data_IF_135152335884
#
_entry.id   IF_135152335884
#
_cell.length_a   1.000
_cell.length_b   1.000
_cell.length_c   1.000
_cell.angle_alpha   90.00
_cell.angle_beta   90.00
_cell.angle_gamma   90.00
#
_symmetry.space_group_name_H-M   'P 1'
#
loop_
_entity.id
_entity.type
_entity.pdbx_description
1 polymer ?
#
# COMPACT_ATOMS: atom_id res chain seq x y z
N UNK A 1 -0.77 -22.33 14.52
CA UNK A 1 -0.99 -20.70 13.97
C UNK A 1 0.27 -20.75 12.81
N UNK A 2 0.18 -20.03 11.73
CA UNK A 2 1.31 -19.79 10.98
C UNK A 2 2.12 -18.87 11.87
N UNK A 3 3.23 -18.43 12.08
CA UNK A 3 3.98 -17.31 12.82
C UNK A 3 3.47 -15.88 11.87
N UNK A 4 2.72 -15.09 12.01
CA UNK A 4 2.29 -13.71 11.70
C UNK A 4 3.25 -13.06 10.98
N UNK A 5 4.78 -13.22 11.43
CA UNK A 5 5.58 -12.73 10.65
C UNK A 5 5.87 -13.26 9.21
N UNK A 6 5.90 -14.99 8.93
CA UNK A 6 5.86 -15.14 7.67
C UNK A 6 4.25 -14.82 6.95
N UNK A 7 3.30 -14.25 6.76
CA UNK A 7 2.37 -13.61 6.43
C UNK A 7 2.95 -12.59 5.39
N UNK A 8 3.37 -11.56 6.31
CA UNK A 8 4.13 -10.53 5.78
C UNK A 8 5.38 -10.58 4.47
N UNK A 9 5.93 -11.99 4.99
CA UNK A 9 7.38 -11.84 4.11
C UNK A 9 6.63 -12.38 3.31
N UNK A 10 5.89 -13.40 3.06
CA UNK A 10 5.18 -14.31 1.85
C UNK A 10 4.64 -12.88 0.78
N UNK A 11 3.77 -12.20 1.23
CA UNK A 11 3.44 -11.05 0.50
C UNK A 11 4.46 -10.60 -0.12
N UNK A 12 5.14 -10.12 0.77
CA UNK A 12 6.75 -9.49 -0.08
C UNK A 12 6.82 -10.15 -0.88
N UNK A 13 7.35 -11.03 -0.51
CA UNK A 13 7.68 -12.51 -1.85
C UNK A 13 7.35 -12.44 -3.19
N UNK A 14 5.57 -12.45 -3.20
CA UNK A 14 4.96 -12.48 -4.61
C UNK A 14 5.43 -11.09 -5.32
N UNK A 15 5.66 -10.01 -4.50
CA UNK A 15 5.02 -9.06 -5.42
C UNK A 15 6.27 -7.85 -5.32
N UNK A 16 7.47 -8.20 -4.79
CA UNK A 16 8.97 -7.89 -4.92
C UNK A 16 9.50 -7.50 -6.19
N UNK A 17 9.55 -8.32 -7.04
CA UNK A 17 9.74 -8.56 -8.31
C UNK A 17 8.83 -8.04 -9.43
N UNK A 18 7.69 -7.66 -9.34
CA UNK A 18 6.70 -6.55 -9.65
C UNK A 18 7.06 -4.92 -10.46
N UNK A 19 6.70 -4.75 -11.39
CA UNK A 19 6.96 -3.42 -11.81
C UNK A 19 6.43 -2.10 -11.56
N UNK A 20 6.95 -1.52 -11.43
CA UNK A 20 6.31 -0.42 -10.42
C UNK A 20 4.78 0.20 -11.08
N UNK A 21 4.77 -0.20 -12.56
CA UNK A 21 3.28 -0.05 -12.90
C UNK A 21 2.02 -0.60 -12.44
N UNK A 22 2.51 -1.98 -12.48
CA UNK A 22 1.96 -3.02 -11.47
C UNK A 22 1.51 -2.79 -10.47
N UNK A 23 2.70 -2.26 -9.24
CA UNK A 23 3.15 -1.89 -8.25
C UNK A 23 1.81 -0.75 -7.77
N UNK A 24 1.65 0.18 -9.14
CA UNK A 24 0.50 1.55 -8.30
C UNK A 24 -0.54 0.89 -8.94
N UNK A 25 -0.93 0.08 -9.66
CA UNK A 25 -2.46 -0.50 -10.06
C UNK A 25 -2.55 -1.29 -8.60
N UNK A 26 -1.32 -2.26 -8.35
CA UNK A 26 -2.03 -3.00 -7.28
C UNK A 26 -2.47 -1.78 -5.39
N UNK A 27 -1.55 -1.00 -5.49
CA UNK A 27 -2.11 -0.27 -4.53
C UNK A 27 -3.73 0.63 -4.82
N UNK A 28 -3.83 1.06 -5.65
CA UNK A 28 -5.31 1.28 -6.16
C UNK A 28 -6.36 0.13 -5.55
N UNK A 29 -6.57 -1.17 -6.28
CA UNK A 29 -6.92 -2.14 -5.74
C UNK A 29 -6.95 -2.34 -4.26
N UNK A 30 -5.52 -2.82 -3.99
CA UNK A 30 -5.75 -2.76 -2.05
C UNK A 30 -6.22 -1.42 -1.47
N UNK A 31 -5.72 -0.25 -1.50
CA UNK A 31 -6.66 0.24 -1.27
C UNK A 31 -8.41 0.69 -1.50
N UNK A 32 -8.50 0.46 -2.23
CA UNK A 32 -9.90 0.54 -2.62
C UNK A 32 -10.91 -1.44 -1.89
N UNK A 33 -9.98 -2.16 -1.89
CA UNK A 33 -10.63 -3.37 -1.34
C UNK A 33 -10.45 -3.28 0.76
N UNK A 34 -9.16 -2.66 1.29
CA UNK A 34 -8.97 -2.02 2.62
C UNK A 34 -10.60 -1.06 2.76
N UNK A 35 -10.84 -0.30 1.72
CA UNK A 35 -11.74 0.94 2.17
C UNK A 35 -12.97 0.11 2.41
N UNK A 36 -13.90 -1.02 1.37
CA UNK A 36 -14.50 -1.69 1.52
C UNK A 36 -14.51 -2.83 2.66
N UNK A 37 -13.64 -3.35 3.02
CA UNK A 37 -13.07 -3.89 4.13
C UNK A 37 -13.26 -3.55 5.63
N UNK A 38 -12.85 -2.54 5.53
CA UNK A 38 -13.20 -1.35 7.08
C UNK A 38 -14.42 -1.02 7.37
N UNK A 39 -15.20 -0.60 5.77
CA UNK A 39 -16.64 -0.33 6.32
C UNK A 39 -17.44 -1.03 6.48
N UNK A 40 -17.13 -2.31 5.70
CA UNK A 40 -17.82 -4.05 6.26
C UNK A 40 -18.06 -4.44 7.53
N UNK A 41 -16.84 -3.75 8.17
CA UNK A 41 -16.42 -4.72 9.25
C UNK A 41 -16.13 -3.55 10.29
N UNK A 42 -17.01 -2.42 9.98
CA UNK A 42 -16.87 -1.29 11.23
C UNK A 42 -16.10 -1.05 12.32
N UNK A 43 -14.49 -1.11 11.41
CA UNK A 43 -13.19 -0.77 12.26
C UNK A 43 -13.13 0.75 12.43
N UNK A 44 -12.82 1.65 13.71
CA UNK A 44 -13.26 2.43 13.85
C UNK A 44 -11.96 2.91 14.87
N UNK A 45 -10.58 2.38 14.67
CA UNK A 45 -8.77 2.40 14.82
C UNK A 45 -8.49 3.86 14.68
N UNK A 46 -7.13 3.99 15.13
CA UNK A 46 -6.48 5.23 14.93
C UNK A 46 -5.47 5.32 13.25
N UNK A 47 -6.14 4.24 13.22
CA UNK A 47 -5.06 3.47 12.02
C UNK A 47 -6.21 3.47 10.95
N UNK A 48 -7.26 2.94 11.10
CA UNK A 48 -8.07 3.52 10.14
C UNK A 48 -8.81 4.99 9.71
N UNK A 49 -8.78 5.51 10.93
CA UNK A 49 -9.38 7.09 10.71
C UNK A 49 -7.84 7.40 9.99
N UNK A 50 -6.46 7.08 10.16
CA UNK A 50 -5.35 7.52 8.79
C UNK A 50 -5.50 6.96 7.39
N UNK A 51 -5.87 5.81 7.72
CA UNK A 51 -6.17 5.49 6.25
C UNK A 51 -7.51 6.00 5.38
N UNK A 52 -8.53 5.67 6.43
CA UNK A 52 -9.71 6.92 5.85
C UNK A 52 -9.40 8.29 4.97
N UNK A 53 -8.62 8.97 5.88
CA UNK A 53 -8.29 10.23 5.54
C UNK A 53 -7.77 10.43 4.06
N UNK A 54 -6.43 9.42 4.53
CA UNK A 54 -5.34 9.39 3.43
C UNK A 54 -6.32 9.07 2.02
N UNK A 55 -7.34 7.82 1.69
CA UNK A 55 -7.20 7.44 1.00
C UNK A 55 -8.82 8.56 0.36
N UNK A 56 -9.83 8.84 1.42
CA UNK A 56 -10.49 9.73 1.16
C UNK A 56 -10.10 11.02 0.44
N UNK A 57 -9.37 11.59 1.05
CA UNK A 57 -8.72 12.77 0.57
C UNK A 57 -8.27 12.48 -0.70
N UNK A 58 -7.24 11.87 -1.18
CA UNK A 58 -6.61 10.99 -2.46
C UNK A 58 -8.19 11.00 -3.42
N UNK A 59 -8.95 10.63 -3.14
CA UNK A 59 -10.55 10.59 -4.23
C UNK A 59 -10.95 11.55 -4.04
N UNK A 60 -10.83 12.13 -2.68
CA UNK A 60 -11.97 13.81 -3.30
C UNK A 60 -10.98 15.11 -3.75
N UNK A 61 -10.15 15.09 -3.84
CA UNK A 61 -8.98 16.22 -4.10
C UNK A 61 -8.85 16.04 -6.01
N UNK A 62 -9.10 15.17 -6.41
CA UNK A 62 -9.34 15.30 -7.76
C UNK A 62 -10.55 14.52 -8.21
N UNK A 63 -11.80 14.08 -7.30
CA UNK A 63 -13.11 14.16 -7.66
C UNK A 63 -13.86 13.91 -8.85
N UNK A 64 -13.47 14.92 -9.13
CA UNK A 64 -14.51 15.53 -10.70
C UNK A 64 -13.52 14.98 -12.05
N UNK A 65 -12.05 14.97 -11.84
CA UNK A 65 -11.28 13.93 -12.65
C UNK A 65 -11.26 12.74 -12.83
N UNK A 66 -11.45 12.53 -11.95
CA UNK A 66 -12.12 10.64 -11.64
C UNK A 66 -13.29 10.13 -11.88
N UNK A 67 -13.99 11.18 -11.81
CA UNK A 67 -15.63 10.76 -12.25
C UNK A 67 -15.35 10.46 -13.83
N UNK A 68 -14.79 11.48 -14.55
CA UNK A 68 -14.84 11.30 -15.85
C UNK A 68 -13.51 10.36 -16.30
N UNK A 69 -12.57 10.03 -15.95
CA UNK A 69 -11.42 9.39 -16.24
C UNK A 69 -11.26 7.89 -15.84
N UNK A 70 -11.95 7.66 -14.85
CA UNK A 70 -11.77 6.32 -13.83
C UNK A 70 -13.05 6.00 -12.97
N UNK A 71 -14.05 5.94 -13.90
CA UNK A 71 -15.45 5.89 -13.21
C UNK A 71 -15.60 4.55 -12.13
N UNK A 72 -14.90 3.44 -12.27
CA UNK A 72 -14.81 2.20 -11.81
C UNK A 72 -14.00 2.80 -10.56
N UNK A 73 -13.54 3.74 -10.00
CA UNK A 73 -13.05 4.03 -8.84
C UNK A 73 -14.08 4.20 -7.78
N UNK A 74 -15.48 4.03 -8.45
CA UNK A 74 -16.43 4.47 -7.41
C UNK A 74 -17.88 3.71 -7.35
N UNK A 75 -17.77 2.40 -8.02
CA UNK A 75 -17.99 0.74 -7.89
C UNK A 75 -16.93 0.08 -6.88
N UNK A 76 -18.29 -1.11 -6.53
CA UNK A 76 -17.36 -1.66 -5.70
C UNK A 76 -16.49 -2.70 -6.23
N UNK A 77 -15.18 -3.44 -5.35
CA UNK A 77 -14.61 -4.59 -6.52
C UNK A 77 -15.38 -5.64 -7.10
N UNK A 78 -16.15 -5.81 -6.40
CA UNK A 78 -16.94 -7.10 -6.99
C UNK A 78 -18.09 -6.77 -8.73
N UNK A 79 -18.49 -5.28 -8.51
CA UNK A 79 -18.95 -4.71 -9.62
C UNK A 79 -18.19 -4.68 -10.75
N UNK A 80 -16.81 -4.86 -10.21
CA UNK A 80 -15.09 -4.38 -11.36
C UNK A 80 -15.10 -5.90 -11.77
N UNK A 81 -15.47 -7.13 -11.05
CA UNK A 81 -14.84 -8.31 -11.25
C UNK A 81 -13.64 -9.18 -10.62
N UNK A 82 -13.74 -7.94 -9.51
CA UNK A 82 -12.50 -8.27 -8.51
C UNK A 82 -12.62 -8.70 -7.23
N UNK A 83 -12.11 -9.72 -7.08
CA UNK A 83 -12.99 -10.46 -6.24
C UNK A 83 -12.57 -10.95 -5.44
N UNK A 84 -11.17 -10.63 -5.24
CA UNK A 84 -10.19 -11.46 -4.23
C UNK A 84 -9.80 -11.12 -2.89
N UNK A 85 -10.53 -10.33 -2.31
CA UNK A 85 -10.84 -9.99 -0.87
C UNK A 85 -9.56 -9.80 -0.27
N UNK A 86 -8.66 -9.27 -0.49
CA UNK A 86 -6.91 -9.41 -0.10
C UNK A 86 -6.82 -9.16 1.45
N UNK A 87 -7.72 -8.21 2.37
CA UNK A 87 -7.72 -8.15 3.46
C UNK A 87 -8.40 -9.17 4.05
N UNK A 88 -9.35 -9.41 4.10
CA UNK A 88 -10.06 -10.77 4.20
C UNK A 88 -9.37 -12.00 4.78
N UNK A 89 -8.70 -12.36 2.92
CA UNK A 89 -8.19 -13.54 2.66
C UNK A 89 -6.68 -13.71 3.68
N UNK A 90 -6.31 -12.73 3.76
CA UNK A 90 -5.09 -12.67 5.03
C UNK A 90 -5.78 -13.34 6.37
N UNK A 91 -6.69 -13.05 6.89
CA UNK A 91 -7.14 -13.08 8.14
C UNK A 91 -7.17 -14.87 8.09
N UNK A 92 -7.33 -15.63 7.35
CA UNK A 92 -7.73 -17.04 6.87
C UNK A 92 -6.88 -17.47 6.67
N UNK A 93 -4.77 -16.97 6.53
CA UNK A 93 -4.18 -17.42 5.68
C UNK A 93 -3.87 -17.89 4.80
N UNK A 94 -5.52 -18.30 3.67
CA UNK A 94 -5.44 -18.26 2.38
C UNK A 94 -5.26 -17.02 1.75
N UNK A 95 -4.11 -16.79 1.23
CA UNK A 95 -4.30 -15.32 0.38
C UNK A 95 -3.03 -15.75 -0.44
N UNK A 96 -3.02 -14.78 -1.89
CA UNK A 96 -2.27 -14.93 -2.93
C UNK A 96 -2.42 -13.11 -3.37
N UNK A 97 -0.98 -12.95 -3.88
CA UNK A 97 -1.10 -11.39 -4.56
C UNK A 97 -0.64 -11.70 -6.20
N UNK A 98 -0.95 -12.62 -6.56
CA UNK A 98 -1.02 -13.18 -7.59
C UNK A 98 -1.78 -12.29 -8.76
N UNK A 99 -3.50 -12.12 -8.31
CA UNK A 99 -4.35 -11.61 -8.98
C UNK A 99 -3.94 -10.10 -9.28
N UNK A 100 -3.28 -9.07 -8.35
CA UNK A 100 -3.01 -8.25 -8.69
C UNK A 100 -1.51 -7.63 -9.43
N UNK A 101 -0.82 -8.81 -9.99
CA UNK A 101 0.44 -9.13 -11.42
C UNK A 101 -0.44 -9.23 -12.45
N UNK A 102 -1.82 -9.24 -12.68
CA UNK A 102 -2.36 -9.43 -14.01
C UNK A 102 -2.42 -7.99 -14.53
N UNK A 103 -1.87 -8.04 -15.76
CA UNK A 103 -1.40 -7.06 -16.86
C UNK A 103 -3.16 -6.62 -17.03
N UNK A 104 -4.24 -7.08 -16.88
CA UNK A 104 -5.44 -6.20 -17.06
C UNK A 104 -5.75 -5.51 -16.07
N UNK A 105 -5.20 -5.08 -15.16
CA UNK A 105 -5.66 -4.27 -14.47
C UNK A 105 -4.55 -3.21 -14.16
N UNK A 106 -3.19 -3.57 -14.91
CA UNK A 106 -2.44 -2.33 -15.00
C UNK A 106 -2.59 -1.67 -16.44
N UNK A 107 -3.77 -0.36 -15.98
CA UNK A 107 -4.73 0.72 -16.45
C UNK A 107 -4.15 2.13 -16.17
N UNK A 108 -4.54 3.07 -16.83
CA UNK A 108 -4.43 4.54 -16.73
C UNK A 108 -5.32 4.64 -15.06
N UNK A 109 -6.53 3.39 -15.26
CA UNK A 109 -7.38 4.31 -13.87
C UNK A 109 -6.85 3.45 -12.81
N UNK A 110 -6.06 2.47 -12.66
CA UNK A 110 -5.29 2.22 -11.60
C UNK A 110 -4.46 2.71 -11.22
N UNK A 111 -3.49 2.81 -11.96
CA UNK A 111 -1.83 3.30 -12.05
C UNK A 111 -1.96 4.91 -11.38
N UNK A 112 -3.03 5.98 -11.74
CA UNK A 112 -2.89 7.41 -11.66
C UNK A 112 -3.27 7.61 -10.06
N UNK A 113 -4.28 7.05 -9.92
CA UNK A 113 -5.07 6.98 -8.33
C UNK A 113 -3.72 6.15 -7.79
N UNK A 114 -2.84 5.39 -7.87
CA UNK A 114 -2.45 4.37 -7.15
C UNK A 114 -1.04 5.41 -6.77
N UNK A 115 -0.51 6.36 -7.64
CA UNK A 115 0.60 7.80 -7.77
C UNK A 115 0.15 8.62 -6.62
N UNK A 116 -1.37 8.43 -6.78
CA UNK A 116 -1.65 9.78 -5.85
C UNK A 116 -1.84 8.69 -4.73
N UNK A 117 -2.55 8.07 -4.54
CA UNK A 117 -2.30 7.59 -3.17
C UNK A 117 -0.88 7.44 -2.59
N UNK A 118 0.25 6.82 -3.31
CA UNK A 118 1.92 6.82 -3.11
C UNK A 118 2.32 7.93 -2.47
N UNK A 119 1.78 9.01 -2.91
CA UNK A 119 2.05 10.80 -2.52
C UNK A 119 1.90 10.79 -1.07
N UNK A 120 0.25 10.18 -0.93
CA UNK A 120 -0.91 10.94 -0.16
C UNK A 120 -0.11 10.17 1.28
N UNK A 121 -0.07 9.17 1.01
CA UNK A 121 0.54 7.93 2.33
C UNK A 121 2.28 8.38 2.68
N UNK A 122 3.04 9.01 1.41
CA UNK A 122 4.19 9.66 1.72
C UNK A 122 3.96 11.25 2.99
N UNK A 123 3.32 11.62 2.71
CA UNK A 123 3.35 12.97 3.49
C UNK A 123 2.69 12.34 5.00
N UNK A 124 1.68 11.26 5.23
CA UNK A 124 1.42 10.86 6.54
C UNK A 124 2.55 10.18 7.13
N UNK A 125 3.57 9.63 6.01
CA UNK A 125 4.50 8.48 6.42
C UNK A 125 6.16 9.26 6.96
N UNK A 126 6.08 10.55 6.47
CA UNK A 126 7.54 11.00 6.28
C UNK A 126 8.14 11.25 7.71
N UNK A 127 7.48 11.74 8.45
CA UNK A 127 7.92 11.84 10.20
C UNK A 127 8.57 10.32 11.32
N UNK A 128 8.37 9.43 10.32
CA UNK A 128 9.06 8.23 10.75
C UNK A 128 9.81 7.38 10.07
N UNK A 129 9.17 7.12 8.29
CA UNK A 129 10.40 7.65 7.48
C UNK A 129 11.93 7.98 7.22
N UNK A 130 11.56 9.49 7.43
CA UNK A 130 12.58 10.47 6.90
C UNK A 130 12.85 11.41 7.95
N UNK A 131 12.59 11.34 9.43
CA UNK A 131 13.08 12.01 10.34
C UNK A 131 13.62 11.60 11.37
N UNK A 132 13.83 10.68 11.29
CA UNK A 132 14.74 9.83 11.93
C UNK A 132 16.34 10.12 12.32
N UNK A 133 17.41 10.63 13.00
CA UNK A 133 18.91 10.45 12.77
C UNK A 133 19.73 9.44 13.41
N UNK A 134 18.78 8.08 13.51
CA UNK A 134 19.27 6.70 13.94
C UNK A 134 17.89 6.12 13.22
N UNK A 135 17.21 6.22 12.09
CA UNK A 135 16.17 5.88 11.32
C UNK A 135 16.57 4.92 10.17
N UNK A 136 15.54 3.76 9.70
CA UNK A 136 16.04 3.11 8.88
C UNK A 136 16.91 3.79 7.39
N UNK A 137 16.75 5.34 7.51
CA UNK A 137 17.90 5.70 6.91
C UNK A 137 19.50 5.52 6.85
N UNK A 138 19.82 5.38 8.08
CA UNK A 138 21.14 5.29 8.26
C UNK A 138 21.84 3.86 7.37
N UNK A 139 21.03 2.77 7.73
CA UNK A 139 21.59 1.53 7.22
C UNK A 139 20.85 1.28 5.41
N UNK A 140 19.74 2.08 5.13
CA UNK A 140 18.93 2.23 3.81
C UNK A 140 20.02 2.90 2.72
N UNK A 141 20.75 3.96 3.40
CA UNK A 141 21.19 4.87 2.48
C UNK A 141 22.41 3.96 1.53
N UNK A 142 23.04 2.71 2.03
CA UNK A 142 23.66 1.64 1.26
C UNK A 142 23.21 0.73 0.90
N UNK A 143 21.67 0.51 0.92
CA UNK A 143 21.36 -0.96 0.08
C UNK A 143 20.23 -0.04 -0.69
N UNK A 144 21.02 0.14 -2.23
CA UNK A 144 19.75 0.23 -3.26
C UNK A 144 19.32 -1.03 -4.01
N UNK A 145 18.30 -1.11 -4.62
CA UNK A 145 17.87 -1.69 -5.22
C UNK A 145 16.71 -2.65 -4.60
N UNK A 146 15.84 -3.96 -4.69
CA UNK A 146 15.11 -4.87 -4.42
C UNK A 146 15.57 -5.41 -3.43
N UNK A 147 16.29 -5.29 -2.33
CA UNK A 147 16.94 -5.64 -1.12
C UNK A 147 15.88 -6.19 0.03
N UNK A 148 15.16 -7.69 -0.17
CA UNK A 148 14.20 -7.51 0.38
C UNK A 148 13.79 -7.53 2.24
N UNK A 149 15.22 -7.68 2.78
CA UNK A 149 15.14 -7.09 3.87
C UNK A 149 14.75 -6.14 4.22
N UNK A 150 15.37 -4.85 3.37
CA UNK A 150 14.77 -3.73 3.07
C UNK A 150 13.63 -3.35 3.26
N UNK A 151 13.04 -3.94 2.35
CA UNK A 151 11.77 -4.09 2.26
C UNK A 151 10.64 -4.36 3.63
N UNK A 152 11.16 -5.34 4.24
CA UNK A 152 10.42 -6.21 5.35
C UNK A 152 10.82 -5.07 6.25
N UNK A 153 11.72 -4.59 6.58
CA UNK A 153 12.42 -3.52 7.65
C UNK A 153 11.37 -1.97 7.23
N UNK A 154 10.82 -1.38 6.23
CA UNK A 154 10.07 -0.54 6.09
C UNK A 154 8.28 -1.15 6.73
N UNK A 155 8.32 -1.49 5.89
CA UNK A 155 7.10 -2.87 6.18
C UNK A 155 6.67 -2.43 7.65
N UNK A 156 7.72 -3.34 8.48
CA UNK A 156 7.52 -3.31 9.92
C UNK A 156 7.45 -2.31 11.11
N UNK A 157 8.02 -1.15 10.40
CA UNK A 157 8.02 0.50 10.69
C UNK A 157 6.90 0.67 10.30
N UNK A 158 5.84 0.31 9.53
CA UNK A 158 4.90 1.37 8.82
C UNK A 158 3.45 0.57 9.87
N UNK A 159 3.75 -0.92 9.81
CA UNK A 159 2.83 -1.70 10.92
C UNK A 159 2.93 -0.98 12.37
N UNK A 160 4.23 -1.04 12.65
CA UNK A 160 4.74 -0.33 14.15
C UNK A 160 3.97 0.88 14.85
N UNK A 161 4.51 1.94 13.49
CA UNK A 161 4.00 3.32 14.15
C UNK A 161 3.14 4.01 13.21
N UNK A 162 2.57 3.43 12.25
CA UNK A 162 1.50 4.07 11.11
C UNK A 162 -0.15 3.40 11.04
N UNK A 163 0.09 1.59 11.21
CA UNK A 163 -0.60 1.06 11.40
C UNK A 163 -0.67 0.25 12.54
N UNK A 164 -1.63 -0.92 12.82
CA UNK A 164 -1.67 -1.99 13.65
C UNK A 164 -1.46 -3.15 13.31
N UNK A 165 -0.72 -4.49 13.99
CA UNK A 165 -0.18 -5.13 13.28
C UNK A 165 -1.11 -6.33 13.16
N UNK A 166 -2.18 -5.88 12.89
CA UNK A 166 -3.46 -6.47 12.09
C UNK A 166 -2.95 -7.28 11.02
N UNK A 167 -3.13 -8.37 10.46
CA UNK A 167 -2.85 -9.10 9.62
C UNK A 167 -3.97 -8.40 8.30
N UNK A 168 -4.94 -7.89 8.34
CA UNK A 168 -5.58 -7.08 6.85
C UNK A 168 -4.88 -6.32 6.33
N UNK A 169 -3.95 -5.07 7.52
CA UNK A 169 -2.98 -4.52 6.94
C UNK A 169 -1.77 -5.02 5.97
N UNK A 170 -1.63 -6.08 6.32
CA UNK A 170 -0.49 -6.37 5.56
C UNK A 170 -0.17 -6.29 4.04
N UNK A 171 -1.12 -6.50 2.81
CA UNK A 171 -1.36 -6.40 1.70
C UNK A 171 -0.87 -5.12 1.24
N UNK A 172 -1.52 -3.78 2.12
CA UNK A 172 -1.50 -2.56 1.75
C UNK A 172 0.05 -2.34 2.12
N UNK A 173 0.74 -2.87 3.39
CA UNK A 173 1.62 -2.16 3.85
C UNK A 173 3.20 -2.57 3.10
N UNK A 174 2.88 -4.03 2.67
CA UNK A 174 3.69 -4.88 1.47
C UNK A 174 3.89 -3.77 0.56
N UNK A 175 2.69 -3.57 -0.26
CA UNK A 175 2.68 -3.06 -1.53
C UNK A 175 3.19 -1.52 -1.42
N UNK A 176 3.24 -0.90 -0.62
CA UNK A 176 3.74 0.18 -0.07
C UNK A 176 5.23 0.25 0.04
N UNK A 177 5.46 -0.57 0.91
CA UNK A 177 7.03 -0.54 1.01
C UNK A 177 7.75 -1.26 0.35
N UNK A 178 7.75 -2.07 -0.65
CA UNK A 178 7.90 -2.14 -2.17
C UNK A 178 8.09 -1.31 -3.09
N UNK A 179 7.09 -0.50 -3.23
CA UNK A 179 7.03 1.01 -3.91
C UNK A 179 8.29 2.08 -3.39
N UNK A 180 7.80 1.89 -1.92
CA UNK A 180 9.30 2.81 -1.43
C UNK A 180 10.70 2.63 -1.86
N UNK A 181 10.55 1.08 -1.62
CA UNK A 181 12.06 0.45 -1.65
C UNK A 181 12.63 1.02 -3.56
N UNK A 182 11.67 0.34 -4.33
CA UNK A 182 11.77 0.79 -5.47
C UNK A 182 12.16 2.36 -6.27
N UNK A 183 11.10 3.12 -5.42
CA UNK A 183 11.55 4.95 -5.31
C UNK A 183 12.98 5.05 -4.80
N UNK A 184 13.57 4.15 -4.12
CA UNK A 184 14.94 4.66 -3.37
C UNK A 184 13.59 5.59 -2.10
N UNK A 185 14.73 5.78 -0.92
CA UNK A 185 14.06 6.51 0.49
C UNK A 185 14.51 7.42 0.36
N UNK A 186 15.96 7.69 0.21
CA UNK A 186 16.63 8.69 -0.25
C UNK A 186 15.65 10.14 -1.64
N UNK A 187 14.84 9.49 -2.22
CA UNK A 187 14.39 10.13 -3.32
C UNK A 187 12.81 10.38 -2.10
N UNK A 188 12.53 9.24 -2.14
CA UNK A 188 10.78 9.18 -1.18
C UNK A 188 11.66 10.28 -0.16
N UNK A 189 12.11 10.71 0.59
CA UNK A 189 12.29 11.57 1.69
C UNK A 189 12.83 13.32 1.33
N UNK A 190 13.38 13.33 0.04
CA UNK A 190 13.70 14.61 -0.87
C UNK A 190 12.65 16.00 -0.76
N UNK A 191 11.42 14.96 -1.50
CA UNK A 191 10.36 16.02 -1.54
C UNK A 191 9.32 16.37 -0.96
N UNK A 192 10.03 16.06 0.33
CA UNK A 192 9.14 16.53 1.62
C UNK A 192 9.86 17.94 2.17
N UNK A 193 10.45 17.95 1.59
CA UNK A 193 11.48 19.88 1.84
C UNK A 193 10.98 20.28 1.41
N UNK A 194 9.56 20.67 0.13
CA UNK A 194 8.89 21.57 -0.10
C UNK A 194 7.88 22.06 0.42
#
# INVERSE_FOLDING_TARGET
MPDENNILETIIDEIIDADCQQLLAGLTILAKDMSEYLAVNAYYGKDTQRFTRVYGTTLTTNRFLWRLAAPELYRTLEEEEITDKFAERVQVSNFTMEPLLNAALNQEWTRHPGWALLLAFRQDFSDVLCQQPDGLIAPALNTTGDNREFVISIAHVLLEKKFSSAPHWYPLTAQLSVLIAKAGLERYCESTKQ
#
